data_IF_650798059662
#
_entry.id   IF_650798059662
#
_cell.length_a   1.000
_cell.length_b   1.000
_cell.length_c   1.000
_cell.angle_alpha   90.00
_cell.angle_beta   90.00
_cell.angle_gamma   90.00
#
_symmetry.space_group_name_H-M   'P 1'
#
loop_
_entity.id
_entity.type
_entity.pdbx_description
1 polymer ?
#
# COMPACT_ATOMS: atom_id res chain seq x y z
N UNK A 1 13.12 35.50 -6.49
CA UNK A 1 12.68 34.02 -6.32
C UNK A 1 12.89 33.78 -7.50
N UNK A 2 13.51 32.23 -7.88
CA UNK A 2 13.77 31.28 -8.64
C UNK A 2 12.52 30.55 -9.31
N UNK A 3 12.15 31.10 -10.04
CA UNK A 3 10.83 31.02 -10.87
C UNK A 3 10.58 29.43 -11.17
N UNK A 4 11.76 28.27 -10.93
CA UNK A 4 11.58 26.97 -10.92
C UNK A 4 11.99 26.28 -9.41
N UNK A 5 12.10 27.02 -8.36
CA UNK A 5 11.52 26.74 -6.88
C UNK A 5 9.87 25.65 -7.02
N UNK A 6 10.76 24.33 -6.38
CA UNK A 6 9.23 23.77 -5.64
C UNK A 6 9.59 23.64 -4.18
N UNK A 7 8.74 23.65 -3.56
CA UNK A 7 8.66 23.19 -2.11
C UNK A 7 7.87 22.48 -1.78
N UNK A 8 8.22 20.81 -1.47
CA UNK A 8 7.23 19.81 -1.13
C UNK A 8 7.29 19.15 0.07
N UNK A 9 5.88 19.16 0.64
CA UNK A 9 5.94 18.75 2.41
C UNK A 9 4.84 17.59 2.45
N UNK A 10 5.22 16.55 3.54
CA UNK A 10 4.35 15.61 3.77
C UNK A 10 4.14 15.90 5.40
N UNK A 11 3.17 15.80 5.58
CA UNK A 11 2.42 15.71 6.89
C UNK A 11 1.38 14.96 7.21
N UNK A 12 0.96 14.41 8.34
CA UNK A 12 -0.27 13.49 8.71
C UNK A 12 -1.06 14.24 8.87
N UNK A 13 -2.20 14.13 9.34
CA UNK A 13 -3.49 14.86 9.46
C UNK A 13 -3.10 15.25 10.70
N UNK A 14 -3.15 16.73 10.95
CA UNK A 14 -3.30 17.18 12.49
C UNK A 14 -4.09 18.78 12.37
N UNK A 15 -4.85 18.83 13.40
CA UNK A 15 -5.62 19.73 13.81
C UNK A 15 -4.79 20.88 14.20
N UNK A 16 -2.93 21.53 14.66
CA UNK A 16 -3.05 22.00 14.52
C UNK A 16 -1.51 22.72 13.62
N UNK A 17 -2.44 21.86 12.26
CA UNK A 17 -1.57 21.98 10.86
C UNK A 17 -2.25 23.01 10.52
N UNK A 18 -0.42 24.42 10.17
CA UNK A 18 -0.86 25.42 9.77
C UNK A 18 -1.76 26.37 8.45
N UNK A 19 -3.26 26.37 9.02
CA UNK A 19 -4.04 26.78 7.80
C UNK A 19 -3.28 27.56 6.29
N UNK A 20 -2.67 28.55 7.07
CA UNK A 20 -1.86 29.62 5.81
C UNK A 20 -1.05 28.18 4.64
N UNK A 21 -0.29 27.40 4.68
CA UNK A 21 0.04 26.73 4.17
C UNK A 21 -0.76 25.76 3.68
N UNK A 22 -2.14 25.72 4.13
CA UNK A 22 -2.96 24.83 3.38
C UNK A 22 -3.91 26.16 2.29
N UNK A 23 -3.88 26.82 2.56
CA UNK A 23 -4.47 28.09 1.41
C UNK A 23 -3.49 28.40 0.02
N UNK A 24 -2.61 28.35 0.67
CA UNK A 24 -1.27 28.51 -0.29
C UNK A 24 -1.03 27.59 -1.16
N UNK A 25 -1.39 26.22 -0.85
CA UNK A 25 -0.54 25.04 -1.62
C UNK A 25 -1.23 24.15 -2.48
N UNK A 26 -0.63 23.59 -3.19
CA UNK A 26 -1.42 22.40 -3.98
C UNK A 26 -1.74 21.02 -2.91
N UNK A 27 -2.97 20.28 -2.43
CA UNK A 27 -3.02 19.61 -1.62
C UNK A 27 -3.28 18.30 -2.02
N UNK A 28 -2.42 17.11 -2.04
CA UNK A 28 -2.52 15.54 -2.23
C UNK A 28 -2.68 14.78 -1.60
N UNK A 29 -3.86 13.95 -1.07
CA UNK A 29 -3.58 12.96 0.06
C UNK A 29 -3.33 11.74 -0.68
N UNK A 30 -2.76 11.05 -0.18
CA UNK A 30 -2.58 9.81 -0.74
C UNK A 30 -3.17 8.56 0.28
N UNK A 31 -4.03 7.84 -0.45
CA UNK A 31 -4.80 7.33 0.54
C UNK A 31 -4.27 5.52 -0.13
N UNK A 32 -4.48 4.47 0.51
CA UNK A 32 -3.96 3.49 0.48
C UNK A 32 -5.02 2.53 -0.31
N UNK A 33 -4.52 1.61 -1.59
CA UNK A 33 -5.27 1.48 -2.50
C UNK A 33 -6.58 0.04 -1.82
N UNK A 34 -8.19 0.83 -2.24
CA UNK A 34 -8.94 0.32 -1.54
C UNK A 34 -9.37 -1.07 -2.05
N UNK A 35 -10.10 -1.88 -1.73
CA UNK A 35 -10.36 -3.45 -2.24
C UNK A 35 -9.31 -4.66 -2.36
N UNK A 36 -9.68 -5.63 -2.73
CA UNK A 36 -9.08 -6.83 -2.74
C UNK A 36 -8.00 -6.85 -3.91
N UNK A 37 -8.63 -6.46 -5.34
CA UNK A 37 -7.99 -6.43 -6.37
C UNK A 37 -6.91 -5.49 -6.13
N UNK A 38 -7.57 -4.49 -6.25
CA UNK A 38 -5.96 -3.54 -6.41
C UNK A 38 -5.08 -3.80 -5.55
N UNK A 39 -5.56 -4.05 -3.98
CA UNK A 39 -4.22 -4.82 -3.08
C UNK A 39 -3.36 -5.66 -3.90
N UNK A 40 -3.97 -6.98 -3.96
CA UNK A 40 -3.50 -7.63 -5.06
C UNK A 40 -2.70 -7.10 -6.32
N UNK A 41 -3.10 -6.58 -6.92
CA UNK A 41 -2.43 -5.85 -8.02
C UNK A 41 -1.65 -4.38 -7.91
N UNK A 42 -1.58 -4.47 -6.74
CA UNK A 42 -0.13 -3.94 -6.25
C UNK A 42 0.61 -4.51 -5.58
N UNK A 43 0.57 -5.47 -4.73
CA UNK A 43 1.59 -6.94 -4.57
C UNK A 43 2.33 -7.48 -5.96
N UNK A 44 1.55 -7.46 -7.04
CA UNK A 44 2.34 -8.13 -8.39
C UNK A 44 2.97 -6.82 -8.86
N UNK A 45 2.64 -5.57 -8.44
CA UNK A 45 3.64 -4.52 -9.10
C UNK A 45 2.92 -3.64 -10.11
N UNK A 46 1.73 -3.58 -10.37
CA UNK A 46 0.67 -3.01 -11.33
C UNK A 46 0.78 -1.62 -11.27
N UNK A 47 1.67 -0.79 -10.07
CA UNK A 47 2.34 0.27 -9.71
C UNK A 47 3.57 0.79 -9.56
N UNK A 48 3.87 -0.41 -10.55
CA UNK A 48 5.77 -0.28 -10.94
C UNK A 48 6.66 -0.84 -9.74
N UNK A 49 6.22 -0.76 -8.67
CA UNK A 49 6.73 -1.45 -7.68
C UNK A 49 6.03 -2.55 -6.52
N UNK A 50 6.22 -3.58 -7.24
CA UNK A 50 5.40 -4.70 -5.87
C UNK A 50 6.35 -5.48 -5.71
N UNK A 51 6.19 -6.10 -4.26
CA UNK A 51 6.90 -7.33 -4.04
C UNK A 51 7.24 -8.09 -4.72
N UNK A 52 6.11 -8.63 -5.05
CA UNK A 52 6.33 -9.64 -6.10
C UNK A 52 6.34 -9.42 -7.77
N UNK A 53 7.77 -9.83 -8.47
CA UNK A 53 8.21 -9.24 -9.28
C UNK A 53 7.57 -10.83 -10.12
N UNK A 54 8.03 -10.24 -11.74
CA UNK A 54 7.44 -11.55 -12.48
C UNK A 54 8.64 -13.18 -12.33
N UNK A 55 10.04 -12.12 -11.93
CA UNK A 55 10.77 -13.65 -11.70
C UNK A 55 10.55 -14.22 -10.57
N UNK A 56 10.26 -13.93 -9.35
CA UNK A 56 9.74 -14.30 -8.25
C UNK A 56 8.55 -15.65 -8.91
N UNK A 57 7.75 -14.54 -9.30
CA UNK A 57 6.41 -15.46 -9.62
C UNK A 57 6.72 -16.87 -10.54
N UNK A 58 7.42 -16.63 -11.93
CA UNK A 58 7.87 -17.38 -12.85
C UNK A 58 9.36 -18.21 -12.34
N UNK A 59 9.46 -18.16 -11.09
CA UNK A 59 11.11 -18.75 -10.79
C UNK A 59 10.84 -20.40 -11.43
N UNK A 60 12.27 -20.27 -12.37
CA UNK A 60 11.88 -22.01 -12.83
C UNK A 60 12.55 -22.44 -12.19
N UNK A 61 11.73 -23.83 -12.01
CA UNK A 61 12.10 -25.15 -10.96
C UNK A 61 10.96 -25.11 -10.09
N UNK A 62 10.48 -24.01 -9.52
CA UNK A 62 9.07 -24.68 -8.54
C UNK A 62 8.25 -24.51 -8.96
N UNK A 63 7.57 -24.58 -9.96
CA UNK A 63 6.39 -25.32 -10.75
C UNK A 63 4.75 -25.04 -10.31
N UNK A 64 3.75 -25.43 -10.41
CA UNK A 64 2.54 -24.56 -10.54
C UNK A 64 2.38 -24.51 -8.94
N UNK A 65 2.67 -25.14 -7.92
CA UNK A 65 2.35 -25.50 -6.29
C UNK A 65 3.03 -24.29 -5.89
N UNK A 66 4.17 -23.61 -6.28
CA UNK A 66 5.01 -22.41 -5.97
C UNK A 66 3.58 -21.03 -6.34
N UNK A 67 3.42 -20.75 -7.21
CA UNK A 67 2.61 -20.21 -8.43
C UNK A 67 1.46 -20.57 -7.06
N UNK A 68 1.01 -21.12 -6.89
CA UNK A 68 -0.48 -21.12 -5.98
C UNK A 68 -0.16 -20.79 -4.75
N UNK A 69 1.04 -21.29 -4.00
CA UNK A 69 1.36 -20.75 -2.65
C UNK A 69 1.30 -19.22 -2.65
N UNK A 70 2.56 -18.56 -3.90
CA UNK A 70 2.40 -17.14 -4.13
C UNK A 70 1.34 -16.23 -4.06
N UNK A 71 0.42 -16.93 -4.45
CA UNK A 71 -0.88 -15.72 -4.89
C UNK A 71 -1.93 -16.10 -4.48
N UNK A 72 -1.79 -17.20 -3.26
CA UNK A 72 -2.38 -17.45 -1.72
C UNK A 72 -1.83 -16.71 -0.65
N UNK A 73 -0.57 -16.82 -0.58
CA UNK A 73 -0.15 -15.77 0.70
C UNK A 73 -0.38 -14.17 -0.08
N UNK A 74 -0.45 -13.81 -1.33
CA UNK A 74 -0.43 -12.29 -1.51
C UNK A 74 -1.78 -12.11 -1.70
N UNK A 75 -3.45 -13.03 -1.52
CA UNK A 75 -4.56 -12.97 -1.29
C UNK A 75 -4.68 -13.07 0.08
N UNK A 76 -4.17 -14.21 1.11
CA UNK A 76 -4.47 -13.93 2.49
C UNK A 76 -3.82 -12.47 2.97
N UNK A 77 -2.72 -12.17 2.31
CA UNK A 77 -2.15 -11.20 2.96
C UNK A 77 -3.06 -9.36 2.46
N UNK A 78 -4.22 -9.34 1.23
CA UNK A 78 -4.71 -8.57 0.70
C UNK A 78 -6.02 -8.75 1.82
N UNK A 79 -6.32 -10.10 2.41
CA UNK A 79 -7.68 -9.94 3.24
C UNK A 79 -7.27 -9.31 4.30
N UNK A 80 -6.13 -9.73 5.35
CA UNK A 80 -5.94 -8.92 6.52
C UNK A 80 -5.85 -7.96 6.18
N UNK A 81 -5.38 -7.00 5.11
CA UNK A 81 -5.09 -5.88 5.05
C UNK A 81 -6.64 -5.18 5.22
N UNK A 82 -7.39 -5.80 4.10
CA UNK A 82 -9.24 -5.49 3.93
C UNK A 82 -9.55 -5.67 5.41
N UNK A 83 -9.60 -6.71 6.10
CA UNK A 83 -10.23 -6.81 7.28
C UNK A 83 -9.86 -5.63 8.41
N UNK A 84 -9.04 -5.00 8.09
CA UNK A 84 -8.77 -3.77 9.05
C UNK A 84 -9.78 -2.61 8.83
N UNK A 85 -10.37 -2.65 7.95
CA UNK A 85 -11.80 -1.47 7.82
C UNK A 85 -13.29 -2.10 8.61
N UNK A 86 -13.01 -2.93 9.05
CA UNK A 86 -14.43 -3.36 9.83
C UNK A 86 -13.65 -3.33 11.43
N UNK A 87 -12.15 -2.26 12.16
CA UNK A 87 -12.54 -2.02 13.15
C UNK A 87 -12.14 -2.93 14.12
N UNK A 88 -13.09 -3.02 15.08
CA UNK A 88 -12.89 -4.03 16.10
C UNK A 88 -13.87 -5.63 16.09
N UNK A 89 -14.41 -5.34 14.93
CA UNK A 89 -14.92 -6.63 14.36
C UNK A 89 -13.88 -7.57 13.09
N UNK A 90 -13.52 -6.61 12.76
CA UNK A 90 -11.96 -7.25 12.04
C UNK A 90 -10.57 -7.60 13.08
N UNK A 91 -10.28 -6.80 14.14
CA UNK A 91 -9.33 -7.17 14.67
C UNK A 91 -9.75 -6.72 16.35
N UNK A 92 -9.66 -7.66 17.12
CA UNK A 92 -9.73 -7.13 18.84
C UNK A 92 -8.76 -5.97 19.21
N UNK A 93 -7.55 -6.10 18.45
CA UNK A 93 -6.03 -5.39 18.48
C UNK A 93 -5.84 -4.86 17.19
N UNK A 94 -5.83 -4.00 16.69
CA UNK A 94 -5.42 -3.69 15.60
C UNK A 94 -4.00 -3.34 15.19
N UNK A 95 -3.40 -4.49 13.76
CA UNK A 95 -2.25 -4.26 13.46
C UNK A 95 -1.98 -3.86 12.23
N UNK A 96 -1.37 -2.49 12.32
CA UNK A 96 -1.00 -1.71 10.89
C UNK A 96 0.05 -2.36 9.88
N UNK A 97 -0.30 -3.93 8.98
CA UNK A 97 0.08 -4.88 7.85
C UNK A 97 0.46 -3.63 7.19
N UNK A 98 2.04 -3.54 6.81
CA UNK A 98 2.53 -3.08 6.28
C UNK A 98 3.36 -4.14 4.48
N UNK A 99 3.58 -3.12 3.30
CA UNK A 99 4.58 -4.06 2.56
C UNK A 99 5.62 -5.43 2.92
N UNK A 100 6.65 -4.82 4.36
CA UNK A 100 7.39 -5.30 4.75
C UNK A 100 7.25 -6.24 5.58
N UNK A 101 5.82 -6.54 5.84
CA UNK A 101 5.15 -7.69 6.30
C UNK A 101 5.32 -8.89 4.71
N UNK A 102 4.96 -8.56 4.09
CA UNK A 102 4.73 -9.45 2.74
C UNK A 102 6.23 -9.92 1.74
N UNK A 103 7.60 -8.99 2.42
CA UNK A 103 8.80 -9.01 1.58
C UNK A 103 9.27 -10.16 2.40
#
# INVERSE_FOLDING_TARGET
>A
MDPNFRLLLSSKSDYTFPISILHHGVKVAVEPPQGLKNKLLTSFGSSGSGEVTEGIFMKENKGLSWRRLLFSLCFFNAIIQERNKYGALGWNIPYEFTSSDLE
#
